data_IF_001665806640
#
_entry.id   IF_001665806640
#
_cell.length_a   1.000
_cell.length_b   1.000
_cell.length_c   1.000
_cell.angle_alpha   90.00
_cell.angle_beta   90.00
_cell.angle_gamma   90.00
#
_symmetry.space_group_name_H-M   'P 1'
#
loop_
_entity.id
_entity.type
_entity.pdbx_description
1 polymer ?
#
# COMPACT_ATOMS: atom_id res chain seq x y z
N UNK A 1 -11.90 0.34 -15.21
CA UNK A 1 -13.21 0.10 -13.68
C UNK A 1 -13.63 1.01 -12.77
N UNK A 2 -14.04 1.33 -11.70
CA UNK A 2 -14.74 2.44 -11.24
C UNK A 2 -13.89 2.90 -10.38
N UNK A 3 -13.00 2.39 -10.04
CA UNK A 3 -11.99 2.85 -9.10
C UNK A 3 -11.04 3.95 -10.41
N UNK A 4 -11.01 3.57 -11.16
CA UNK A 4 -10.40 4.78 -12.38
C UNK A 4 -11.02 5.77 -12.67
N UNK A 5 -12.26 5.52 -12.46
CA UNK A 5 -13.43 6.74 -12.88
C UNK A 5 -13.49 7.76 -11.73
N UNK A 6 -13.24 7.10 -10.59
CA UNK A 6 -13.03 7.75 -9.45
C UNK A 6 -12.29 8.96 -9.46
N UNK A 7 -11.29 8.53 -9.69
CA UNK A 7 -9.83 9.49 -9.70
C UNK A 7 -10.07 10.58 -11.05
N UNK A 8 -10.36 10.35 -12.28
CA UNK A 8 -10.51 10.76 -12.99
C UNK A 8 -11.52 12.07 -13.18
N UNK A 9 -12.81 11.47 -11.95
CA UNK A 9 -13.87 12.40 -11.86
C UNK A 9 -13.78 13.09 -11.14
N UNK A 10 -12.79 13.00 -9.86
CA UNK A 10 -12.94 13.46 -8.57
C UNK A 10 -11.43 13.62 -8.23
N UNK A 11 -10.30 14.32 -8.68
CA UNK A 11 -8.93 14.22 -8.34
C UNK A 11 -8.64 14.88 -6.96
N UNK A 12 -9.74 15.75 -6.65
CA UNK A 12 -9.74 16.42 -5.46
C UNK A 12 -10.46 15.99 -4.25
N UNK A 13 -11.66 14.84 -4.44
CA UNK A 13 -11.98 13.96 -3.36
C UNK A 13 -10.75 13.23 -3.38
N UNK A 14 -10.23 12.62 -4.04
CA UNK A 14 -9.10 11.74 -3.65
C UNK A 14 -7.67 11.91 -2.67
N UNK A 15 -7.30 13.53 -2.88
CA UNK A 15 -6.23 14.55 -2.61
C UNK A 15 -7.15 14.39 -1.45
N UNK A 16 -8.56 15.47 -1.43
CA UNK A 16 -8.92 14.95 0.52
C UNK A 16 -8.77 13.65 0.94
N UNK A 17 -9.42 12.51 0.68
CA UNK A 17 -9.24 11.22 1.15
C UNK A 17 -7.79 11.55 1.78
N UNK A 18 -6.67 11.56 0.93
CA UNK A 18 -5.34 11.48 1.08
C UNK A 18 -4.79 12.10 2.27
N UNK A 19 -5.31 13.54 2.01
CA UNK A 19 -5.02 14.42 2.97
C UNK A 19 -5.45 14.80 4.61
N UNK A 20 -6.96 13.87 4.30
CA UNK A 20 -7.52 13.49 5.78
C UNK A 20 -6.82 12.67 6.48
N UNK A 21 -6.60 11.49 5.50
CA UNK A 21 -6.37 10.36 6.41
C UNK A 21 -4.45 10.36 6.74
N UNK A 22 -3.92 11.55 6.27
CA UNK A 22 -2.60 12.17 7.33
C UNK A 22 -3.56 12.27 8.69
N UNK A 23 -4.16 13.20 9.07
CA UNK A 23 -4.42 13.90 10.21
C UNK A 23 -5.68 12.41 10.84
N UNK A 24 -5.00 12.65 11.94
CA UNK A 24 -4.79 11.25 13.38
C UNK A 24 -6.79 10.93 13.53
N UNK A 25 -7.15 11.77 13.57
CA UNK A 25 -8.74 11.57 13.94
C UNK A 25 -9.96 11.24 12.21
N UNK A 26 -9.48 12.09 11.35
CA UNK A 26 -10.40 12.00 10.83
C UNK A 26 -10.23 11.15 9.90
N UNK A 27 -8.70 11.02 9.53
CA UNK A 27 -8.33 9.81 8.72
C UNK A 27 -9.33 8.27 9.29
N UNK A 28 -9.23 7.96 10.53
CA UNK A 28 -9.87 6.87 11.36
C UNK A 28 -11.14 6.77 11.25
N UNK A 29 -11.71 7.69 11.12
CA UNK A 29 -13.37 7.59 10.66
C UNK A 29 -13.93 7.34 9.47
N UNK A 30 -12.90 7.70 8.68
CA UNK A 30 -13.24 7.46 6.94
C UNK A 30 -12.90 6.01 6.64
N UNK A 31 -11.65 5.65 7.46
CA UNK A 31 -11.16 4.23 7.00
C UNK A 31 -12.17 3.46 8.21
N UNK A 32 -12.65 3.90 8.75
CA UNK A 32 -13.62 2.96 9.82
C UNK A 32 -14.80 3.01 8.60
N UNK A 33 -15.43 4.20 8.12
CA UNK A 33 -16.84 4.30 6.90
C UNK A 33 -16.83 3.09 5.79
N UNK A 34 -15.47 3.22 5.58
CA UNK A 34 -15.23 2.44 4.03
C UNK A 34 -14.84 0.84 4.13
N UNK A 35 -14.35 0.44 5.47
CA UNK A 35 -14.26 -0.66 6.18
C UNK A 35 -15.35 -1.21 6.61
N UNK A 36 -16.58 -0.74 6.88
CA UNK A 36 -17.52 -0.88 7.24
C UNK A 36 -18.94 -1.57 5.89
N UNK A 37 -18.40 -0.53 4.84
CA UNK A 37 -19.06 -1.35 3.82
C UNK A 37 -19.07 -2.00 2.49
N UNK A 38 -17.17 -2.57 3.47
CA UNK A 38 -16.34 -3.77 2.42
C UNK A 38 -17.22 -5.18 3.25
N UNK A 39 -17.57 -4.94 4.72
CA UNK A 39 -17.62 -5.75 5.61
C UNK A 39 -18.31 -7.09 5.39
N UNK A 40 -20.11 -6.67 4.74
CA UNK A 40 -21.18 -7.74 4.35
C UNK A 40 -20.05 -8.43 3.53
N UNK A 41 -19.36 -8.05 2.12
CA UNK A 41 -19.47 -8.59 1.26
C UNK A 41 -18.24 -9.53 1.78
N UNK A 42 -16.99 -8.62 2.50
CA UNK A 42 -15.87 -10.07 3.07
C UNK A 42 -16.53 -10.92 3.67
N UNK A 43 -17.37 -10.84 4.42
CA UNK A 43 -18.13 -11.75 5.75
C UNK A 43 -18.86 -12.85 4.37
N UNK A 44 -19.21 -12.70 3.44
CA UNK A 44 -19.87 -13.50 2.48
C UNK A 44 -18.62 -14.32 1.74
N UNK A 45 -17.60 -13.69 1.52
CA UNK A 45 -16.37 -14.30 0.18
C UNK A 45 -15.43 -15.10 2.02
N UNK A 46 -15.64 -14.64 2.96
CA UNK A 46 -15.40 -16.25 3.64
C UNK A 46 -15.62 -16.63 4.16
N UNK A 47 -17.31 -16.85 4.19
CA UNK A 47 -18.10 -18.11 4.25
C UNK A 47 -17.84 -18.95 2.80
N UNK A 48 -17.83 -18.07 1.59
CA UNK A 48 -17.94 -19.46 0.99
C UNK A 48 -16.48 -19.37 0.32
N UNK A 49 -15.73 -19.14 0.78
CA UNK A 49 -13.92 -19.70 0.39
C UNK A 49 -13.26 -20.61 1.13
N UNK A 50 -13.90 -20.49 2.32
CA UNK A 50 -13.02 -20.84 3.85
C UNK A 50 -12.30 -20.50 3.81
N UNK A 51 -11.20 -19.82 3.89
CA UNK A 51 -9.53 -19.96 3.63
C UNK A 51 -9.30 -20.13 4.50
N UNK A 52 -8.06 -20.82 4.97
CA UNK A 52 -6.87 -20.85 6.02
C UNK A 52 -5.94 -19.85 6.48
N UNK A 53 -5.65 -18.81 5.54
CA UNK A 53 -5.50 -17.26 5.66
C UNK A 53 -5.88 -16.44 5.28
N UNK A 54 -5.83 -15.21 5.30
CA UNK A 54 -6.43 -13.91 4.44
C UNK A 54 -4.96 -12.99 4.07
N UNK A 55 -4.36 -13.07 2.87
CA UNK A 55 -3.64 -12.12 2.54
C UNK A 55 -4.40 -10.79 2.23
N UNK A 56 -3.78 -9.38 2.39
CA UNK A 56 -3.89 -8.05 2.16
C UNK A 56 -2.88 -7.37 1.33
N UNK A 57 -3.00 -6.57 0.29
CA UNK A 57 -2.13 -5.81 -0.17
C UNK A 57 -2.50 -4.41 -0.37
N UNK A 58 -4.08 -4.34 0.51
CA UNK A 58 -4.97 -3.20 0.15
C UNK A 58 -5.58 -2.77 1.73
N UNK A 59 -5.53 -1.58 2.34
CA UNK A 59 -5.50 -1.25 3.44
C UNK A 59 -7.41 -1.14 3.42
N UNK A 60 -8.28 -0.98 2.54
CA UNK A 60 -9.62 -1.17 3.05
C UNK A 60 -10.13 -2.13 3.29
N UNK A 61 -9.64 -3.80 2.23
CA UNK A 61 -10.35 -4.70 2.36
C UNK A 61 -9.74 -5.75 3.95
N UNK A 62 -8.51 -4.93 4.44
CA UNK A 62 -7.84 -5.98 5.39
C UNK A 62 -8.57 -5.32 6.54
N UNK A 63 -8.99 -3.72 6.80
CA UNK A 63 -9.38 -2.99 7.74
C UNK A 63 -11.03 -4.00 7.92
N UNK A 64 -11.51 -4.21 6.49
CA UNK A 64 -13.04 -5.30 6.57
C UNK A 64 -12.71 -6.02 7.29
N UNK A 65 -11.76 -7.51 7.08
CA UNK A 65 -11.60 -8.23 7.56
C UNK A 65 -11.26 -8.08 9.24
N UNK A 66 -10.23 -7.28 9.41
CA UNK A 66 -9.72 -6.65 11.18
C UNK A 66 -11.43 -6.82 11.81
N UNK A 67 -12.19 -5.94 11.43
CA UNK A 67 -13.74 -5.77 11.67
C UNK A 67 -14.20 -6.96 12.47
N UNK A 68 -13.94 -7.80 11.19
CA UNK A 68 -14.94 -8.75 11.38
C UNK A 68 -14.07 -9.97 12.47
N UNK A 69 -12.83 -10.15 12.49
CA UNK A 69 -11.83 -10.85 13.73
C UNK A 69 -12.40 -10.36 15.04
N UNK A 70 -11.97 -8.87 15.07
CA UNK A 70 -12.63 -8.26 16.21
C UNK A 70 -14.53 -8.46 16.59
N UNK A 71 -14.86 -8.85 15.62
CA UNK A 71 -16.30 -9.14 16.37
C UNK A 71 -16.82 -10.05 16.57
N UNK A 72 -15.87 -11.42 16.34
CA UNK A 72 -15.85 -12.75 16.36
C UNK A 72 -16.54 -13.58 15.40
N UNK A 73 -16.95 -12.84 14.33
CA UNK A 73 -17.44 -13.47 12.82
C UNK A 73 -16.31 -14.26 12.13
N UNK A 74 -15.34 -14.33 12.20
CA UNK A 74 -13.90 -14.96 11.35
C UNK A 74 -13.12 -15.15 12.66
N UNK A 75 -12.09 -16.36 12.32
CA UNK A 75 -10.99 -16.68 13.49
C UNK A 75 -9.80 -17.04 12.36
N UNK A 76 -9.88 -16.76 11.39
CA UNK A 76 -8.83 -16.79 10.13
C UNK A 76 -8.09 -15.97 10.37
N UNK A 77 -6.41 -16.81 10.15
CA UNK A 77 -5.18 -15.42 10.32
C UNK A 77 -5.47 -14.15 9.18
N UNK A 78 -5.17 -13.19 9.60
CA UNK A 78 -4.94 -12.22 9.02
C UNK A 78 -3.48 -11.49 8.65
N UNK A 79 -2.89 -11.59 7.33
CA UNK A 79 -1.75 -11.15 6.87
C UNK A 79 -2.13 -10.22 6.30
N UNK A 80 -1.33 -8.84 6.68
CA UNK A 80 -0.89 -7.23 5.85
C UNK A 80 0.27 -7.45 5.01
N UNK A 81 0.32 -7.37 3.77
CA UNK A 81 1.96 -6.86 3.08
C UNK A 81 1.82 -5.34 2.23
N UNK A 82 2.44 -4.84 3.10
CA UNK A 82 2.03 -3.14 2.87
C UNK A 82 2.95 -2.66 1.78
N UNK A 83 2.21 -2.21 0.71
CA UNK A 83 3.06 -1.85 -0.68
C UNK A 83 3.17 -0.65 -0.75
N UNK A 84 3.35 0.59 0.53
CA UNK A 84 3.83 1.54 0.82
C UNK A 84 5.06 1.49 1.40
N UNK A 85 6.24 2.88 1.24
CA UNK A 85 7.34 2.91 1.93
C UNK A 85 6.83 3.86 3.08
N UNK A 86 5.40 3.79 3.80
CA UNK A 86 5.27 4.50 5.08
C UNK A 86 4.30 3.73 5.89
N UNK A 87 4.05 4.07 7.37
CA UNK A 87 3.09 3.49 7.82
C UNK A 87 2.08 4.14 7.90
N UNK A 88 1.19 3.68 7.28
CA UNK A 88 -0.51 4.80 6.95
C UNK A 88 -0.76 4.12 8.19
N UNK A 89 -1.77 4.92 8.34
CA UNK A 89 -2.82 4.68 9.78
C UNK A 89 -3.52 3.34 9.43
N UNK A 90 -4.04 3.80 7.86
CA UNK A 90 -4.91 2.76 7.35
C UNK A 90 -4.76 1.88 7.25
N UNK A 91 -3.09 0.84 7.91
CA UNK A 91 -3.03 -0.15 7.38
C UNK A 91 -2.75 -1.06 9.08
N UNK A 92 -2.66 0.00 10.21
CA UNK A 92 -2.65 -0.53 12.03
C UNK A 92 -3.85 -0.40 12.27
N UNK A 93 -3.72 -1.94 12.43
CA UNK A 93 -5.05 -2.88 13.07
C UNK A 93 -4.97 -3.70 13.85
N UNK A 94 -5.53 -3.55 15.25
CA UNK A 94 -4.95 -4.71 16.52
C UNK A 94 -4.96 -6.14 16.30
N UNK A 95 -5.82 -6.44 15.29
CA UNK A 95 -6.07 -7.69 14.70
C UNK A 95 -5.61 -8.32 13.62
N UNK A 96 -4.49 -8.02 13.04
CA UNK A 96 -3.49 -8.31 12.16
C UNK A 96 -2.70 -9.25 12.45
N UNK A 97 -2.41 -10.54 12.40
CA UNK A 97 -1.37 -11.76 12.93
C UNK A 97 0.08 -11.22 12.23
N UNK A 98 -0.06 -10.87 11.52
CA UNK A 98 1.50 -10.43 10.70
C UNK A 98 1.45 -9.73 9.52
N UNK A 99 1.85 -8.50 9.91
CA UNK A 99 2.49 -7.17 8.85
C UNK A 99 4.10 -7.50 8.23
N UNK A 100 3.97 -7.92 6.66
CA UNK A 100 5.10 -7.32 5.92
C UNK A 100 5.43 -6.20 5.14
N UNK A 101 6.39 -5.46 5.76
CA UNK A 101 6.66 -3.96 5.36
C UNK A 101 8.17 -3.94 4.36
N UNK A 102 7.90 -3.08 3.96
CA UNK A 102 9.08 -2.50 2.95
C UNK A 102 10.60 -2.57 3.51
N UNK A 103 10.81 -1.47 4.49
CA UNK A 103 11.67 -1.01 5.52
C UNK A 103 11.78 -1.01 6.79
N UNK A 104 12.77 -1.41 7.55
CA UNK A 104 13.17 -0.85 8.75
C UNK A 104 12.78 0.38 9.07
N UNK A 105 12.45 1.19 8.80
CA UNK A 105 11.95 2.65 9.54
C UNK A 105 10.68 2.44 9.52
N UNK A 106 9.84 1.47 8.80
CA UNK A 106 8.43 1.58 9.26
C UNK A 106 8.11 0.71 10.43
N UNK A 107 9.26 -0.35 10.74
CA UNK A 107 8.98 -1.18 12.13
C UNK A 107 9.15 -0.06 13.36
N UNK A 108 9.88 0.79 13.12
CA UNK A 108 9.93 1.87 14.51
C UNK A 108 8.51 2.97 14.21
N UNK A 109 8.18 2.98 13.25
CA UNK A 109 6.87 3.73 12.88
C UNK A 109 5.56 2.97 13.47
N UNK A 110 5.68 1.86 13.15
CA UNK A 110 4.24 0.81 13.82
C UNK A 110 4.34 0.63 15.03
N UNK A 111 5.63 0.11 15.62
CA UNK A 111 5.89 0.19 17.55
C UNK A 111 5.53 1.15 18.02
N UNK A 112 6.04 2.10 17.42
CA UNK A 112 5.48 3.42 18.41
C UNK A 112 4.08 3.63 18.13
N UNK A 113 3.25 3.20 17.19
CA UNK A 113 1.81 3.28 16.85
C UNK A 113 1.07 2.15 17.63
N UNK A 114 2.25 1.55 18.64
CA UNK A 114 1.44 0.21 19.45
C UNK A 114 1.32 -1.06 18.66
N UNK A 115 1.72 -1.34 17.54
CA UNK A 115 2.19 -2.57 17.15
C UNK A 115 2.72 -3.42 17.26
N UNK A 116 2.81 -4.47 17.88
CA UNK A 116 3.57 -5.24 18.35
C UNK A 116 5.27 -6.03 17.32
N UNK A 117 6.23 -5.25 17.65
CA UNK A 117 7.57 -5.67 16.67
C UNK A 117 7.46 -7.63 16.26
N UNK A 118 6.85 -8.12 17.50
CA UNK A 118 7.29 -9.71 17.03
C UNK A 118 5.94 -10.17 15.33
N UNK A 119 5.30 -9.23 15.11
CA UNK A 119 3.83 -9.69 14.50
C UNK A 119 4.21 -8.36 12.94
N UNK A 120 5.86 -8.25 12.90
CA UNK A 120 6.18 -7.36 11.99
C UNK A 120 7.77 -7.67 11.58
N UNK A 121 7.75 -7.69 9.80
CA UNK A 121 8.89 -8.53 9.57
C UNK A 121 8.62 -7.56 7.99
N UNK A 122 10.08 -7.35 7.81
CA UNK A 122 10.92 -5.81 6.29
C UNK A 122 11.21 -7.30 5.40
N UNK A 123 10.58 -7.19 4.52
CA UNK A 123 10.68 -7.83 3.33
C UNK A 123 10.47 -7.50 2.18
N UNK A 124 10.52 -6.25 2.33
CA UNK A 124 10.13 -4.81 0.96
C UNK A 124 9.31 -5.62 -0.04
N UNK A 125 8.71 -4.61 -0.91
CA UNK A 125 7.54 -4.80 -1.49
C UNK A 125 7.97 -6.09 -2.04
N UNK A 126 6.79 -6.40 -2.56
CA UNK A 126 6.88 -7.89 -3.62
C UNK A 126 6.38 -7.38 -5.31
N UNK A 127 7.47 -7.91 -5.70
CA UNK A 127 7.43 -7.40 -7.11
C UNK A 127 7.50 -9.32 -7.51
N UNK A 128 7.10 -8.87 -8.68
CA UNK A 128 7.06 -10.27 -9.68
C UNK A 128 8.75 -10.78 -10.39
N UNK A 129 8.82 -12.37 -10.28
CA UNK A 129 9.84 -13.04 -9.99
C UNK A 129 10.88 -12.68 -11.56
N UNK A 130 10.18 -12.08 -12.49
CA UNK A 130 10.71 -11.73 -13.76
C UNK A 130 11.77 -10.30 -13.12
N UNK A 131 11.57 -9.81 -12.07
CA UNK A 131 12.53 -8.26 -11.81
C UNK A 131 13.45 -9.42 -10.81
N UNK A 132 13.45 -10.62 -10.65
CA UNK A 132 14.61 -10.81 -9.54
C UNK A 132 15.49 -11.55 -10.98
N UNK A 133 16.80 -10.48 -11.31
CA UNK A 133 18.05 -10.52 -11.76
C UNK A 133 19.06 -10.78 -11.04
N UNK A 134 19.96 -11.84 -11.48
CA UNK A 134 21.43 -12.51 -10.47
C UNK A 134 22.72 -11.15 -10.68
N UNK A 135 22.16 -10.25 -11.68
CA UNK A 135 23.95 -9.04 -12.05
C UNK A 135 23.24 -8.10 -11.89
N UNK A 136 23.55 -6.85 -11.40
CA UNK A 136 23.81 -5.11 -11.53
C UNK A 136 24.65 -5.56 -12.53
N UNK A 137 24.38 -5.08 -14.47
CA UNK A 137 26.02 -5.09 -14.90
C UNK A 137 26.57 -3.42 -14.42
N UNK A 138 27.55 -3.52 -14.35
CA UNK A 138 28.45 -2.70 -14.30
C UNK A 138 28.19 -1.02 -15.10
N UNK A 139 27.74 -0.05 -14.88
CA UNK A 139 27.64 0.93 -15.25
C UNK A 139 28.86 1.29 -15.64
N UNK A 140 29.27 1.46 -17.12
CA UNK A 140 30.45 2.28 -17.36
C UNK A 140 30.14 3.43 -17.55
N UNK A 141 30.52 4.85 -16.99
CA UNK A 141 30.36 6.02 -16.61
C UNK A 141 30.73 6.29 -18.29
N UNK A 142 31.45 5.67 -19.05
CA UNK A 142 31.85 6.07 -20.12
C UNK A 142 30.81 6.05 -21.69
N UNK A 143 29.57 5.29 -21.39
CA UNK A 143 28.62 5.26 -22.08
C UNK A 143 27.26 6.85 -21.55
N UNK A 144 26.80 7.31 -22.34
CA UNK A 144 25.29 8.05 -22.25
C UNK A 144 24.47 7.78 -20.91
N UNK A 145 23.93 7.94 -20.25
CA UNK A 145 22.87 7.84 -19.46
C UNK A 145 22.04 7.87 -19.80
N UNK A 146 21.76 6.48 -19.55
CA UNK A 146 19.89 5.99 -19.98
C UNK A 146 18.97 6.30 -18.64
N UNK A 147 18.48 7.05 -18.85
CA UNK A 147 17.46 7.33 -18.36
C UNK A 147 15.71 6.94 -18.52
N UNK A 148 15.27 6.15 -17.53
CA UNK A 148 13.63 5.77 -17.59
C UNK A 148 13.05 6.71 -16.63
N UNK A 149 12.03 7.44 -17.77
CA UNK A 149 10.99 8.22 -16.72
C UNK A 149 9.67 7.09 -17.04
N UNK A 150 8.99 6.88 -15.92
CA UNK A 150 7.49 6.04 -15.70
C UNK A 150 6.75 7.18 -15.01
N UNK A 151 5.12 7.22 -15.63
CA UNK A 151 4.14 8.08 -14.57
C UNK A 151 3.68 6.75 -14.01
N UNK A 152 3.90 5.60 -13.68
CA UNK A 152 3.15 4.33 -13.13
C UNK A 152 1.71 4.02 -13.98
N UNK A 153 1.35 3.27 -13.47
CA UNK A 153 0.52 2.45 -14.51
C UNK A 153 -0.57 3.36 -15.24
N UNK A 154 -1.16 4.38 -14.60
CA UNK A 154 -2.14 5.39 -15.44
C UNK A 154 -1.43 6.10 -15.88
N UNK A 155 0.03 6.46 -16.45
CA UNK A 155 0.74 7.58 -16.87
C UNK A 155 0.54 8.78 -16.30
N UNK A 156 0.00 8.68 -15.26
CA UNK A 156 -0.47 10.24 -14.30
C UNK A 156 0.75 10.74 -13.94
N UNK A 157 0.86 12.17 -14.18
CA UNK A 157 1.94 12.85 -13.66
C UNK A 157 2.57 13.64 -14.60
N UNK A 158 3.38 14.64 -13.68
CA UNK A 158 4.33 15.90 -14.56
C UNK A 158 5.18 15.04 -15.28
N UNK A 159 5.08 14.22 -16.33
CA UNK A 159 6.41 13.49 -17.31
C UNK A 159 7.32 14.51 -18.20
N UNK A 160 6.15 15.39 -18.71
CA UNK A 160 6.66 16.59 -19.57
C UNK A 160 7.45 17.39 -18.70
N UNK A 161 7.32 17.58 -17.17
CA UNK A 161 7.83 18.84 -16.69
C UNK A 161 9.08 17.90 -16.14
N UNK A 162 9.35 16.46 -16.02
CA UNK A 162 10.39 16.09 -15.62
C UNK A 162 11.39 16.23 -16.52
N UNK A 163 10.88 15.52 -17.79
CA UNK A 163 12.03 15.34 -19.20
C UNK A 163 12.38 17.15 -19.38
N UNK A 164 11.71 18.04 -19.25
CA UNK A 164 12.18 19.26 -19.24
C UNK A 164 13.69 19.46 -18.34
N UNK A 165 13.06 19.24 -17.06
CA UNK A 165 14.36 19.44 -16.16
C UNK A 165 15.59 18.30 -16.40
N UNK A 166 15.10 17.07 -16.90
CA UNK A 166 16.54 16.26 -17.54
C UNK A 166 16.97 16.34 -18.68
N UNK A 167 16.39 17.54 -19.37
CA UNK A 167 17.27 17.80 -20.38
C UNK A 167 18.15 19.22 -20.03
N UNK A 168 17.81 19.67 -18.93
CA UNK A 168 18.97 20.84 -18.45
C UNK A 168 19.70 20.27 -17.60
N UNK A 169 20.00 18.87 -17.44
CA UNK A 169 21.25 18.58 -16.54
C UNK A 169 21.99 18.19 -17.72
N UNK A 170 23.58 18.62 -17.73
CA UNK A 170 24.55 18.63 -18.65
C UNK A 170 25.30 16.41 -18.26
N UNK A 171 25.36 15.98 -19.26
CA UNK A 171 25.54 15.03 -19.13
C UNK A 171 24.76 14.27 -19.01
N UNK A 172 23.74 14.02 -19.49
CA UNK A 172 22.39 13.27 -19.94
C UNK A 172 22.07 13.22 -21.32
#
# INVERSE_FOLDING_TARGET
GTYIKMIDVFPMLYDMIYRVSKGEKRGTILQTALSYLLKSRMLKLVQQEEPDVMVFTHPFPCGAASILKRQGHIDVPLVAIMTDFSSHQFWLYPQIDTYYVATESMVDEMVSSGIDASRIHVSGIPVRRAFFRDAIEEYSLEEPIKVLVMGGGLGLGSLETALKHLDEVNGI
#
